data_IF_848662873181
#
_entry.id   IF_848662873181
#
_cell.length_a   1.000
_cell.length_b   1.000
_cell.length_c   1.000
_cell.angle_alpha   90.00
_cell.angle_beta   90.00
_cell.angle_gamma   90.00
#
_symmetry.space_group_name_H-M   'P 1'
#
loop_
_entity.id
_entity.type
_entity.pdbx_description
1 polymer ?
#
# COMPACT_ATOMS: atom_id res chain seq x y z
N UNK A 1 16.82 -1.91 -13.09
CA UNK A 1 16.06 -3.10 -11.94
C UNK A 1 15.46 -2.51 -11.00
N UNK A 2 14.02 -3.04 -10.66
CA UNK A 2 12.86 -2.67 -10.15
C UNK A 2 13.29 -3.01 -8.37
N UNK A 3 12.90 -1.74 -7.69
CA UNK A 3 13.64 -2.29 -6.09
C UNK A 3 11.60 -2.46 -5.27
N UNK A 4 11.76 -3.31 -4.71
CA UNK A 4 9.95 -3.46 -3.99
C UNK A 4 10.72 -3.52 -2.25
N UNK A 5 10.02 -2.71 -2.10
CA UNK A 5 9.73 -2.26 -0.83
C UNK A 5 8.04 -3.25 0.08
N UNK A 6 8.93 -4.05 1.16
CA UNK A 6 7.70 -4.63 1.63
C UNK A 6 6.68 -3.24 2.64
N UNK A 7 5.32 -3.27 2.84
CA UNK A 7 5.02 -2.30 4.13
C UNK A 7 4.38 -3.11 4.65
N UNK A 8 3.34 -3.60 4.57
CA UNK A 8 2.40 -4.41 5.72
C UNK A 8 1.85 -5.54 5.10
N UNK A 9 1.08 -6.73 5.50
CA UNK A 9 0.67 -7.66 4.69
C UNK A 9 -0.69 -7.09 4.61
N UNK A 10 -1.30 -7.75 3.24
CA UNK A 10 -2.47 -7.16 2.65
C UNK A 10 -3.75 -7.62 3.40
N UNK A 11 -3.82 -8.18 4.37
CA UNK A 11 -5.24 -8.51 5.72
C UNK A 11 -4.98 -7.12 6.16
N UNK A 12 -4.03 -6.59 6.59
CA UNK A 12 -4.58 -5.11 7.03
C UNK A 12 -4.93 -3.96 6.06
N UNK A 13 -4.97 -4.48 5.44
CA UNK A 13 -5.75 -3.26 4.58
C UNK A 13 -7.24 -3.67 3.98
N UNK A 14 -8.22 -2.84 4.87
CA UNK A 14 -9.61 -2.78 4.84
C UNK A 14 -9.84 -2.70 3.02
N UNK A 15 -10.83 -3.21 2.58
CA UNK A 15 -11.43 -3.53 1.06
C UNK A 15 -12.18 -2.29 0.80
N UNK A 16 -11.76 -1.72 -0.69
CA UNK A 16 -12.05 0.01 -0.95
C UNK A 16 -11.55 0.86 -0.05
N UNK A 17 -10.52 0.66 0.67
CA UNK A 17 -10.15 1.49 1.87
C UNK A 17 -8.30 2.14 0.95
N UNK A 18 -8.14 3.40 1.24
CA UNK A 18 -6.87 3.51 0.94
C UNK A 18 -6.03 4.03 2.25
N UNK A 19 -4.56 3.91 2.07
CA UNK A 19 -3.41 3.96 2.79
C UNK A 19 -2.50 4.63 2.39
N UNK A 20 -1.55 5.28 3.68
CA UNK A 20 -0.60 5.93 3.33
C UNK A 20 0.55 5.12 3.52
N UNK A 21 1.66 4.69 3.53
CA UNK A 21 2.75 4.21 3.37
C UNK A 21 4.59 5.00 3.30
N UNK A 22 5.18 4.54 4.51
CA UNK A 22 6.51 5.62 4.50
C UNK A 22 7.65 4.78 3.73
N UNK A 23 7.96 4.84 2.52
CA UNK A 23 9.01 3.81 1.70
C UNK A 23 10.52 4.96 1.71
N UNK A 24 11.66 4.96 1.97
CA UNK A 24 12.33 5.44 1.84
C UNK A 24 12.06 7.15 2.52
N UNK A 25 11.85 7.50 3.55
CA UNK A 25 11.40 8.14 3.99
C UNK A 25 10.33 9.29 3.30
N UNK A 26 9.65 8.83 2.15
CA UNK A 26 8.82 9.40 1.42
C UNK A 26 7.77 8.68 1.55
N UNK A 27 6.15 9.55 1.87
CA UNK A 27 5.34 8.82 1.77
C UNK A 27 4.56 8.33 0.44
N UNK A 28 3.89 7.59 0.08
CA UNK A 28 3.21 6.81 -0.63
C UNK A 28 1.72 6.14 -0.66
N UNK A 29 0.66 6.54 -1.40
CA UNK A 29 -0.30 6.24 -1.04
C UNK A 29 -0.67 4.94 -1.72
N UNK A 30 -1.58 4.39 -1.37
CA UNK A 30 -1.70 2.77 -1.94
C UNK A 30 -2.90 3.01 -1.41
N UNK A 31 -4.02 2.73 -3.17
CA UNK A 31 -5.64 2.68 -2.87
C UNK A 31 -5.89 1.43 -3.91
N UNK A 32 -6.25 0.33 -3.19
CA UNK A 32 -6.81 -0.95 -3.96
C UNK A 32 -7.97 -0.64 -4.39
N UNK A 33 -7.95 -1.04 -5.67
CA UNK A 33 -9.30 -0.88 -6.28
C UNK A 33 -10.30 -1.50 -5.46
N UNK A 34 -11.92 -1.35 -5.82
CA UNK A 34 -13.03 -2.13 -5.48
C UNK A 34 -12.92 -3.39 -6.25
N UNK A 35 -12.78 -4.28 -5.73
CA UNK A 35 -12.71 -5.92 -6.19
C UNK A 35 -14.21 -5.70 -6.07
N UNK A 36 -14.77 -5.95 -7.70
CA UNK A 36 -16.42 -6.16 -7.61
C UNK A 36 -16.56 -7.81 -7.37
#
# INVERSE_FOLDING_TARGET
>A
MSQWNPVCPLTQILPATGVCALVKGQQVAYLPSPQR
#
